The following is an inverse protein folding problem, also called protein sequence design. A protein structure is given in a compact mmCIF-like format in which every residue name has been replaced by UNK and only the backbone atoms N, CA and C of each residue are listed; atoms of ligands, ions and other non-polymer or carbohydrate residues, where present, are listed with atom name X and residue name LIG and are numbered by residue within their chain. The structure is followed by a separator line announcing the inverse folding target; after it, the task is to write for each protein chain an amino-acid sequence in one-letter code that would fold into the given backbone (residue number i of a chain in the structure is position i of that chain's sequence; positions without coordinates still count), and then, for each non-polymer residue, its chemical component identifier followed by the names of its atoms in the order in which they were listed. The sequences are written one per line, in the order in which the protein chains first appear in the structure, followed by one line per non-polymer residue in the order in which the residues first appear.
data_IF_992980371782
#
_entry.id   IF_992980371782
#
_cell.length_a   1.000
_cell.length_b   1.000
_cell.length_c   1.000
_cell.angle_alpha   90.00
_cell.angle_beta   90.00
_cell.angle_gamma   90.00
#
_symmetry.space_group_name_H-M   'P 1'
#
loop_
_entity.id
_entity.type
_entity.pdbx_description
1 polymer ?
#
# COMPACT_ATOMS: atom_id res chain seq x y z
N UNK A 1 -16.02 13.55 -4.48
CA UNK A 1 -15.09 13.63 -4.11
C UNK A 1 -14.65 12.51 -3.20
N UNK A 2 -13.90 12.28 -3.50
CA UNK A 2 -12.99 10.55 -3.02
C UNK A 2 -12.60 11.17 -1.75
N UNK A 3 -13.01 10.89 -0.64
CA UNK A 3 -12.53 10.98 0.67
C UNK A 3 -11.04 10.58 0.65
N UNK A 4 -9.71 10.48 1.15
CA UNK A 4 -8.29 10.06 1.59
C UNK A 4 -8.41 8.80 2.24
N UNK A 5 -8.14 8.35 2.38
CA UNK A 5 -7.56 6.41 2.93
C UNK A 5 -6.98 7.45 4.16
N UNK A 6 -8.13 7.63 5.78
CA UNK A 6 -7.40 7.10 6.58
C UNK A 6 -7.41 7.00 7.47
N UNK A 7 -6.43 6.13 8.15
CA UNK A 7 -7.09 4.97 9.45
C UNK A 7 -7.51 5.81 10.94
N UNK A 8 -8.17 5.20 11.18
CA UNK A 8 -8.78 5.17 12.36
C UNK A 8 -7.65 6.55 13.29
N UNK A 9 -7.14 5.87 13.42
CA UNK A 9 -6.09 6.47 14.71
C UNK A 9 -6.18 8.16 14.77
N UNK A 10 -6.05 8.58 13.09
CA UNK A 10 -5.80 9.45 12.92
C UNK A 10 -6.87 10.57 13.28
N UNK A 11 -8.04 10.23 13.44
CA UNK A 11 -8.84 10.90 14.25
C UNK A 11 -8.53 11.68 15.33
N UNK A 12 -7.45 10.88 16.39
CA UNK A 12 -7.07 11.05 17.43
C UNK A 12 -6.57 11.92 17.57
N UNK A 13 -5.74 12.47 16.79
CA UNK A 13 -4.56 13.07 16.57
C UNK A 13 -4.99 14.88 17.37
N UNK A 14 -4.28 15.13 18.42
CA UNK A 14 -4.44 16.29 18.88
C UNK A 14 -4.43 17.77 18.15
N UNK A 15 -5.22 18.50 18.64
CA UNK A 15 -5.45 19.35 17.96
C UNK A 15 -4.15 20.45 17.91
N UNK A 16 -3.89 21.13 16.82
CA UNK A 16 -2.57 21.51 16.55
C UNK A 16 -1.79 21.20 15.92
N UNK A 17 -2.22 19.27 15.66
CA UNK A 17 -0.78 18.79 14.93
C UNK A 17 -1.39 18.56 13.73
N UNK A 18 -1.69 19.48 12.80
CA UNK A 18 -2.54 19.03 11.57
C UNK A 18 -1.84 18.57 11.34
N UNK A 19 -1.61 17.24 10.67
CA UNK A 19 -1.01 16.95 10.04
C UNK A 19 -1.44 17.21 8.87
N UNK A 20 -0.53 17.60 7.93
CA UNK A 20 -0.90 17.46 6.78
C UNK A 20 -1.21 16.45 5.76
N UNK A 21 -2.27 15.93 5.76
CA UNK A 21 -2.32 14.65 5.36
C UNK A 21 -2.32 14.71 3.89
N UNK A 22 -0.95 15.07 3.53
CA UNK A 22 -0.72 15.12 2.28
C UNK A 22 -0.47 13.25 1.63
N UNK A 23 -1.27 13.37 0.75
CA UNK A 23 -0.72 11.78 0.17
C UNK A 23 -0.19 11.69 -0.97
N UNK A 24 0.25 10.50 -1.57
CA UNK A 24 1.62 9.81 -2.36
C UNK A 24 0.70 9.10 -2.71
N UNK A 25 1.06 9.21 -4.67
CA UNK A 25 0.54 7.92 -4.86
C UNK A 25 2.12 6.48 -4.97
N UNK A 26 1.56 5.77 -4.74
CA UNK A 26 2.83 4.63 -4.35
C UNK A 26 2.19 3.05 -5.03
N UNK A 27 3.41 2.69 -5.03
CA UNK A 27 2.64 1.28 -5.91
C UNK A 27 3.82 0.17 -4.99
N UNK A 28 2.55 -1.31 -4.65
CA UNK A 28 3.17 -1.99 -3.81
C UNK A 28 3.48 -3.08 -4.46
N UNK A 29 4.74 -3.57 -4.61
CA UNK A 29 4.80 -4.91 -5.25
C UNK A 29 4.58 -6.30 -4.54
N UNK A 30 4.02 -7.09 -4.73
CA UNK A 30 4.02 -8.48 -3.68
C UNK A 30 4.16 -9.51 -4.57
N UNK A 31 4.73 -10.51 -3.57
CA UNK A 31 4.74 -11.52 -4.33
C UNK A 31 4.21 -12.79 -3.47
N UNK A 32 3.29 -13.17 -3.46
CA UNK A 32 2.85 -14.58 -2.69
C UNK A 32 3.46 -16.10 -3.34
N UNK A 33 4.01 -16.65 -2.42
CA UNK A 33 4.33 -17.72 -2.84
C UNK A 33 3.63 -18.82 -1.36
N UNK A 34 3.27 -18.53 -1.15
CA UNK A 34 2.35 -19.58 -0.77
C UNK A 34 0.98 -19.16 -0.45
N UNK A 35 -0.16 -19.82 -1.66
CA UNK A 35 -1.36 -19.95 -1.58
C UNK A 35 -2.15 -19.80 -0.42
N UNK A 36 -1.81 -20.27 0.44
CA UNK A 36 -2.75 -20.49 1.47
C UNK A 36 -2.48 -18.57 2.24
N UNK A 37 -1.69 -17.91 2.06
CA UNK A 37 -2.01 -16.30 2.19
C UNK A 37 -2.76 -15.75 1.73
N UNK A 38 -3.40 -16.20 0.61
CA UNK A 38 -3.97 -15.07 -0.44
C UNK A 38 -5.20 -14.68 0.17
N UNK A 39 -5.81 -15.27 1.15
CA UNK A 39 -7.00 -15.00 1.72
C UNK A 39 -6.65 -13.89 2.97
N UNK A 40 -5.52 -13.85 3.86
CA UNK A 40 -5.33 -13.03 4.63
C UNK A 40 -4.48 -11.97 3.49
N UNK A 41 -4.49 -12.01 2.60
CA UNK A 41 -3.71 -11.03 2.26
C UNK A 41 -4.86 -10.26 1.09
N UNK A 42 -6.15 -10.88 0.74
CA UNK A 42 -7.22 -10.30 0.61
C UNK A 42 -7.97 -9.60 1.16
N UNK A 43 -7.81 -9.75 2.67
CA UNK A 43 -8.28 -9.30 3.88
C UNK A 43 -7.60 -7.82 4.17
N UNK A 44 -5.87 -7.98 3.81
CA UNK A 44 -5.56 -6.69 4.31
C UNK A 44 -5.69 -5.50 3.35
N UNK A 45 -5.80 -6.01 2.37
CA UNK A 45 -6.31 -5.79 1.12
C UNK A 45 -7.76 -4.84 0.92
N UNK A 46 -8.83 -5.59 1.74
CA UNK A 46 -9.63 -5.08 1.61
C UNK A 46 -9.99 -3.71 2.66
N UNK A 47 -9.15 -3.94 3.81
CA UNK A 47 -9.18 -3.29 4.89
C UNK A 47 -8.67 -2.03 4.31
N UNK A 48 -7.90 -1.91 3.22
CA UNK A 48 -7.72 -0.49 3.19
C UNK A 48 -8.11 -0.09 1.43
N UNK A 49 -9.37 -0.76 1.16
CA UNK A 49 -9.88 -0.28 -0.26
C UNK A 49 -9.89 1.05 -0.30
N UNK A 50 -10.28 1.56 0.32
CA UNK A 50 -10.53 3.43 0.15
C UNK A 50 -8.95 3.85 -0.42
N UNK A 51 -7.91 3.19 -0.12
CA UNK A 51 -6.64 3.95 -0.56
C UNK A 51 -6.48 3.31 -2.40
N UNK A 52 -7.25 2.04 -2.78
CA UNK A 52 -6.60 1.63 -3.41
C UNK A 52 -7.34 2.27 -4.71
N UNK A 53 -6.06 2.58 -5.76
CA UNK A 53 -6.96 2.70 -6.61
C UNK A 53 -7.07 1.88 -7.94
N UNK A 54 -6.20 0.56 -7.78
CA UNK A 54 -6.04 -0.53 -8.40
C UNK A 54 -5.39 -1.56 -8.28
N UNK A 55 -5.31 -2.66 -9.10
CA UNK A 55 -4.54 -3.52 -8.66
C UNK A 55 -4.50 -4.64 -9.55
N UNK A 56 -3.12 -5.36 -9.80
CA UNK A 56 -3.06 -6.07 -10.62
C UNK A 56 -2.58 -7.06 -10.72
N UNK A 57 -3.07 -8.29 -11.00
CA UNK A 57 -2.31 -9.46 -10.56
C UNK A 57 -1.98 -10.44 -11.61
N UNK A 58 -0.94 -11.10 -11.35
CA UNK A 58 0.29 -12.09 -12.56
C UNK A 58 0.23 -13.62 -11.87
N UNK A 59 -0.58 -14.27 -11.88
CA UNK A 59 0.02 -15.70 -11.60
C UNK A 59 0.34 -16.53 -12.65
N UNK A 60 2.39 -16.70 -12.04
CA UNK A 60 3.16 -17.44 -13.02
C UNK A 60 3.22 -19.08 -12.21
N UNK A 61 2.39 -19.79 -12.75
CA UNK A 61 2.42 -21.43 -12.31
C UNK A 61 3.17 -22.01 -12.29
N UNK A 62 4.22 -21.74 -12.96
CA UNK A 62 5.63 -22.32 -13.32
C UNK A 62 6.33 -22.34 -11.71
N UNK A 63 6.22 -21.01 -11.36
CA UNK A 63 7.14 -21.11 -10.17
C UNK A 63 5.88 -21.25 -8.80
N UNK A 64 4.71 -21.65 -9.23
CA UNK A 64 3.49 -20.94 -8.19
C UNK A 64 3.92 -19.71 -7.34
N UNK A 65 4.32 -18.82 -8.08
CA UNK A 65 4.40 -17.75 -7.62
C UNK A 65 2.97 -16.59 -7.87
N UNK A 66 2.49 -15.89 -7.50
CA UNK A 66 1.68 -14.73 -7.72
C UNK A 66 1.98 -13.55 -6.89
N UNK A 67 2.13 -12.52 -8.23
CA UNK A 67 2.82 -11.42 -8.36
C UNK A 67 1.25 -10.40 -8.61
N UNK A 68 1.23 -9.60 -7.44
CA UNK A 68 0.58 -8.41 -7.72
C UNK A 68 0.79 -7.42 -7.75
N UNK A 69 0.70 -6.41 -8.20
CA UNK A 69 0.98 -5.13 -7.57
C UNK A 69 -0.18 -3.96 -7.13
N UNK A 70 -0.17 -3.21 -6.73
CA UNK A 70 -1.69 -2.24 -6.17
C UNK A 70 -0.73 -0.99 -5.94
N UNK A 71 -1.87 -0.19 -6.90
CA UNK A 71 -1.48 1.13 -6.77
C UNK A 71 -2.37 1.71 -5.50
N UNK A 72 -1.69 2.98 -4.93
CA UNK A 72 -2.49 3.21 -3.92
C UNK A 72 -2.68 5.06 -3.64
N UNK A 73 -2.73 5.61 -3.15
CA UNK A 73 -3.14 6.93 -3.18
C UNK A 73 -3.47 6.92 -1.54
N UNK A 74 -2.29 7.24 -0.50
CA UNK A 74 -2.58 7.57 0.67
C UNK A 74 -1.29 8.37 1.34
N UNK A 75 -1.60 8.49 2.50
CA UNK A 75 -0.25 9.69 3.25
C UNK A 75 0.76 8.39 3.43
N UNK A 76 2.07 8.33 3.54
CA UNK A 76 2.98 7.60 3.55
C UNK A 76 3.37 6.73 4.43
N UNK A 77 2.29 7.49 6.13
CA UNK A 77 2.97 6.21 6.84
C UNK A 77 1.51 5.34 6.87
N UNK A 78 0.30 5.18 5.88
CA UNK A 78 -0.85 4.01 5.84
C UNK A 78 0.31 3.34 4.49
N UNK A 79 0.67 4.02 4.15
CA UNK A 79 1.72 2.88 3.13
C UNK A 79 2.19 2.33 3.75
N UNK A 80 3.09 2.64 4.37
CA UNK A 80 3.69 1.63 5.08
C UNK A 80 3.36 1.01 5.91
N UNK A 81 2.13 1.31 6.91
CA UNK A 81 1.35 0.26 7.45
C UNK A 81 0.94 -0.61 6.59
N UNK A 82 0.43 -0.39 5.40
CA UNK A 82 -0.44 -1.14 4.99
C UNK A 82 1.02 -2.19 4.43
N UNK A 83 2.05 -1.92 3.70
CA UNK A 83 3.28 -2.45 3.08
C UNK A 83 3.75 -3.67 4.27
N UNK A 84 3.58 -2.98 5.65
CA UNK A 84 4.33 -3.69 6.87
C UNK A 84 2.70 -5.51 7.03
N UNK A 85 2.24 -5.25 6.81
CA UNK A 85 1.18 -5.81 7.29
C UNK A 85 1.24 -6.77 6.45
N UNK A 86 1.20 -6.63 5.14
CA UNK A 86 1.42 -7.63 4.15
C UNK A 86 2.63 -8.26 4.00
N UNK A 87 3.50 -8.00 4.52
CA UNK A 87 4.87 -8.72 4.16
C UNK A 87 5.25 -9.24 5.41
N UNK A 88 4.19 -8.96 6.54
CA UNK A 88 4.17 -10.21 8.01
C UNK A 88 3.57 -11.44 7.46
N UNK A 89 2.67 -11.34 6.51
CA UNK A 89 2.06 -12.97 5.83
C UNK A 89 2.96 -13.63 5.31
N UNK A 90 2.65 -15.24 6.23
CA UNK A 90 3.68 -16.16 5.70
C UNK A 90 3.72 -16.11 4.31
N UNK A 91 5.02 -16.20 4.00
CA UNK A 91 5.07 -16.64 2.23
C UNK A 91 4.96 -15.67 1.13
N UNK A 92 5.06 -14.67 1.54
CA UNK A 92 4.62 -12.96 0.97
C UNK A 92 5.74 -12.25 1.14
N UNK A 93 5.78 -11.58 0.26
CA UNK A 93 7.10 -10.45 0.20
C UNK A 93 6.24 -9.29 -0.50
N UNK A 94 6.96 -8.14 0.21
CA UNK A 94 6.13 -7.26 -0.03
C UNK A 94 7.19 -5.78 -0.30
N UNK A 95 7.33 -4.92 -1.23
CA UNK A 95 7.69 -3.30 -1.08
C UNK A 95 7.29 -2.38 -1.47
N UNK A 96 7.46 -1.23 -1.06
CA UNK A 96 6.49 -0.16 -1.88
C UNK A 96 7.33 0.53 -2.03
N UNK A 97 6.98 1.53 -2.99
CA UNK A 97 7.67 2.93 -3.80
C UNK A 97 6.77 3.75 -4.13
N UNK A 98 6.81 4.99 -3.68
CA UNK A 98 5.87 5.72 -3.66
C UNK A 98 6.68 7.31 -3.96
N UNK A 99 5.87 8.09 -4.40
CA UNK A 99 6.14 9.65 -5.47
C UNK A 99 6.56 10.41 -4.03
N UNK A 100 7.73 11.40 -4.24
CA UNK A 100 7.94 12.36 -3.85
C UNK A 100 7.55 13.41 -3.15
N UNK A 101 6.38 13.20 -3.77
CA UNK A 101 5.90 14.82 -3.07
C UNK A 101 5.60 15.99 -4.10
N UNK A 102 4.81 16.97 -3.85
CA UNK A 102 4.97 17.90 -4.67
C UNK A 102 5.61 18.80 -3.91
N UNK A 103 6.84 19.24 -4.93
CA UNK A 103 7.91 20.16 -4.82
C UNK A 103 9.15 19.63 -4.38
N UNK A 104 9.08 18.21 -4.59
CA UNK A 104 10.32 17.16 -4.23
C UNK A 104 11.07 17.03 -5.54
N UNK A 105 10.73 17.07 -6.56
CA UNK A 105 11.36 16.53 -7.77
C UNK A 105 12.32 17.04 -7.88
N UNK A 106 13.26 16.18 -8.02
CA UNK A 106 14.58 16.60 -8.60
C UNK A 106 14.66 15.93 -9.30
N UNK A 107 15.95 15.98 -10.43
CA UNK A 107 15.53 15.95 -11.73
C UNK A 107 15.79 14.26 -11.74
N UNK A 108 16.38 13.40 -10.98
CA UNK A 108 16.71 12.26 -11.21
C UNK A 108 16.06 11.59 -10.84
N UNK A 109 15.05 11.56 -10.98
CA UNK A 109 14.51 10.61 -10.52
C UNK A 109 14.28 9.33 -11.18
N UNK A 110 14.77 8.85 -11.38
CA UNK A 110 14.81 8.26 -12.51
C UNK A 110 14.16 7.48 -12.03
#
# INVERSE_FOLDING_TARGET
MRQPCLPAWLFFVPAGKEATLETRIGAISILVEEPESAEALNAVLHEYAACILGRMGIPYREKGVNIICVAVDAPTDVINAMTGKIGRLPGISAKAIYSRGSGARTADNQ
#
